data_IF_196452001887
#
_entry.id   IF_196452001887
#
_cell.length_a   1.000
_cell.length_b   1.000
_cell.length_c   1.000
_cell.angle_alpha   90.00
_cell.angle_beta   90.00
_cell.angle_gamma   90.00
#
_symmetry.space_group_name_H-M   'P 1'
#
loop_
_entity.id
_entity.type
_entity.pdbx_description
1 polymer ?
#
# COMPACT_ATOMS: atom_id res chain seq x y z
N UNK A 1 -4.51 25.17 -34.73
CA UNK A 1 -3.17 24.79 -33.84
C UNK A 1 -4.04 24.84 -32.55
N UNK A 2 -4.85 24.40 -32.33
CA UNK A 2 -5.91 24.41 -30.49
C UNK A 2 -4.65 23.48 -29.89
N UNK A 3 -4.22 24.43 -28.36
CA UNK A 3 -3.86 24.35 -27.80
C UNK A 3 -4.95 23.31 -26.48
N UNK A 4 -5.33 22.59 -26.72
CA UNK A 4 -6.29 21.67 -25.88
C UNK A 4 -4.94 21.01 -24.71
N UNK A 5 -5.25 22.34 -23.90
CA UNK A 5 -4.10 22.31 -22.75
C UNK A 5 -5.21 21.00 -21.65
N UNK A 6 -5.76 20.10 -22.12
CA UNK A 6 -6.84 19.22 -21.69
C UNK A 6 -5.86 18.38 -20.14
N UNK A 7 -5.83 18.36 -19.38
CA UNK A 7 -5.42 17.80 -17.74
C UNK A 7 -5.58 16.79 -17.99
N UNK A 8 -5.07 15.39 -18.50
CA UNK A 8 -5.02 13.99 -18.57
C UNK A 8 -5.20 14.07 -17.37
N UNK A 9 -5.91 13.43 -16.59
CA UNK A 9 -6.24 12.74 -15.09
C UNK A 9 -4.61 12.17 -15.01
N UNK A 10 -4.01 13.29 -13.68
CA UNK A 10 -2.18 13.05 -12.94
C UNK A 10 -1.83 11.59 -13.47
N UNK A 11 -2.54 10.20 -14.15
CA UNK A 11 -2.00 9.15 -14.10
C UNK A 11 -1.94 9.00 -15.59
N UNK A 12 -2.06 9.75 -16.83
CA UNK A 12 -1.77 9.67 -18.25
C UNK A 12 -0.71 10.90 -18.73
N UNK A 13 -0.53 11.66 -17.95
CA UNK A 13 0.95 13.06 -18.60
C UNK A 13 1.56 12.17 -19.26
N UNK A 14 1.51 12.12 -20.68
CA UNK A 14 2.54 11.68 -22.08
C UNK A 14 3.96 12.80 -21.47
N UNK A 15 4.90 12.23 -20.73
CA UNK A 15 6.61 12.74 -20.50
C UNK A 15 7.57 11.89 -21.66
N UNK A 16 8.38 12.86 -22.08
CA UNK A 16 9.51 12.06 -23.00
C UNK A 16 10.07 11.56 -21.99
N UNK A 17 10.60 10.26 -22.18
CA UNK A 17 11.62 9.50 -21.50
C UNK A 17 10.64 8.55 -20.66
N UNK A 18 9.86 8.20 -20.52
CA UNK A 18 8.57 7.23 -20.00
C UNK A 18 8.93 5.88 -19.81
N UNK A 19 9.40 5.38 -21.37
CA UNK A 19 9.93 4.05 -21.18
C UNK A 19 11.41 4.11 -20.10
N UNK A 20 12.37 5.11 -20.26
CA UNK A 20 13.77 4.84 -19.48
C UNK A 20 13.35 4.73 -17.75
N UNK A 21 11.94 5.93 -17.43
CA UNK A 21 11.38 6.02 -15.97
C UNK A 21 11.29 4.62 -15.92
N UNK A 22 10.51 4.09 -16.68
CA UNK A 22 9.64 2.34 -16.47
C UNK A 22 11.21 1.55 -16.07
N UNK A 23 12.10 1.47 -17.37
CA UNK A 23 12.66 0.30 -16.73
C UNK A 23 13.62 0.51 -15.46
N UNK A 24 14.16 2.33 -15.34
CA UNK A 24 14.55 2.11 -13.71
C UNK A 24 13.38 1.90 -12.61
N UNK A 25 12.28 2.12 -13.03
CA UNK A 25 11.39 1.54 -11.75
C UNK A 25 11.45 -0.03 -11.52
N UNK A 26 11.47 -0.77 -12.59
CA UNK A 26 11.76 -2.27 -12.49
C UNK A 26 12.69 -2.62 -12.37
N UNK A 27 14.03 -1.96 -12.39
CA UNK A 27 15.30 -2.64 -12.27
C UNK A 27 15.56 -1.92 -10.45
N UNK A 28 14.75 -0.97 -9.93
CA UNK A 28 15.30 -1.07 -8.38
C UNK A 28 14.14 -1.74 -7.77
N UNK A 29 12.46 -2.25 -8.31
CA UNK A 29 12.21 -3.11 -7.90
C UNK A 29 12.46 -4.76 -8.14
N UNK A 30 13.88 -4.97 -8.67
CA UNK A 30 14.49 -6.35 -8.84
C UNK A 30 15.06 -6.16 -7.85
N UNK A 31 15.63 -5.15 -7.30
CA UNK A 31 16.52 -5.32 -5.74
C UNK A 31 15.82 -5.30 -4.57
N UNK A 32 16.29 -6.89 -3.95
CA UNK A 32 15.38 -7.76 -2.79
C UNK A 32 16.21 -6.89 -1.58
N UNK A 33 14.80 -6.48 -0.74
CA UNK A 33 14.35 -5.56 0.16
C UNK A 33 15.34 -5.88 1.21
N UNK A 34 15.64 -7.14 1.26
CA UNK A 34 17.04 -7.04 2.34
C UNK A 34 18.12 -6.59 2.08
N UNK A 35 18.27 -5.89 0.89
CA UNK A 35 19.84 -5.84 0.76
C UNK A 35 19.46 -4.20 1.20
N UNK A 36 17.94 -3.66 0.96
CA UNK A 36 18.18 -2.59 1.67
C UNK A 36 18.00 -2.06 2.83
N UNK A 37 18.02 -3.19 3.86
CA UNK A 37 17.99 -2.74 5.11
C UNK A 37 18.75 -1.58 5.77
N UNK A 38 20.41 -1.96 5.20
CA UNK A 38 21.20 -0.88 6.32
C UNK A 38 21.31 0.37 5.49
N UNK A 39 21.04 0.66 4.16
CA UNK A 39 20.55 1.81 3.64
C UNK A 39 19.29 2.55 4.68
N UNK A 40 17.99 1.59 4.15
CA UNK A 40 17.33 2.24 5.71
C UNK A 40 17.26 2.52 6.48
N UNK A 41 18.09 1.64 7.60
CA UNK A 41 18.80 1.98 8.64
C UNK A 41 19.15 3.61 8.76
N UNK A 42 20.25 3.57 7.80
CA UNK A 42 21.07 4.97 7.85
C UNK A 42 19.69 6.40 7.64
N UNK A 43 19.03 6.08 6.63
CA UNK A 43 17.93 7.00 6.16
C UNK A 43 17.21 7.55 7.66
N UNK A 44 16.88 6.20 8.32
CA UNK A 44 15.93 6.83 9.61
C UNK A 44 16.53 7.20 10.51
N UNK A 45 18.18 6.93 10.78
CA UNK A 45 19.30 7.61 11.48
C UNK A 45 19.40 8.92 11.43
N UNK A 46 19.85 9.32 9.83
CA UNK A 46 20.22 10.64 9.76
C UNK A 46 18.79 11.71 10.07
N UNK A 47 17.13 11.34 9.81
CA UNK A 47 16.27 11.46 9.96
C UNK A 47 15.81 12.16 11.61
N UNK A 48 16.74 11.52 12.39
CA UNK A 48 16.55 11.40 13.74
C UNK A 48 15.28 10.54 13.93
N UNK A 49 14.89 9.91 13.05
CA UNK A 49 13.78 8.96 13.45
C UNK A 49 13.72 7.57 14.00
N UNK A 50 15.25 7.17 14.48
CA UNK A 50 15.67 5.86 14.72
C UNK A 50 14.85 5.97 16.29
N UNK A 51 14.39 4.79 16.44
CA UNK A 51 14.07 4.20 18.09
C UNK A 51 12.99 5.28 18.67
N UNK A 52 11.92 5.43 17.32
CA UNK A 52 10.76 6.57 17.53
C UNK A 52 9.39 6.18 16.85
N UNK A 53 8.28 6.65 17.45
CA UNK A 53 7.00 5.94 16.73
C UNK A 53 7.27 6.53 15.44
N UNK A 54 8.21 8.10 14.75
CA UNK A 54 7.82 7.95 13.75
C UNK A 54 8.85 7.35 12.86
N UNK A 55 9.74 6.61 12.99
CA UNK A 55 10.39 5.99 12.33
C UNK A 55 9.98 4.55 12.66
N UNK A 56 8.84 3.96 12.96
CA UNK A 56 8.29 3.09 13.09
C UNK A 56 7.12 3.09 11.85
N UNK A 57 6.70 4.34 12.01
CA UNK A 57 4.93 4.57 11.27
C UNK A 57 5.32 5.07 9.78
N UNK A 58 6.12 6.32 9.41
CA UNK A 58 5.78 7.39 8.85
C UNK A 58 6.70 6.67 7.37
N UNK A 59 7.82 5.60 7.62
CA UNK A 59 8.54 5.09 6.22
C UNK A 59 7.66 4.15 5.75
N UNK A 60 6.55 3.34 6.29
CA UNK A 60 5.57 2.27 6.23
C UNK A 60 4.51 3.16 4.94
N UNK A 61 4.21 4.46 5.33
CA UNK A 61 3.37 5.41 4.60
C UNK A 61 3.58 5.34 2.72
N UNK A 62 4.56 4.92 2.48
CA UNK A 62 4.59 5.14 1.64
C UNK A 62 4.92 3.67 1.10
N UNK A 63 3.78 3.20 0.29
CA UNK A 63 3.77 1.79 -0.50
C UNK A 63 3.59 2.04 -1.78
N UNK A 64 4.67 1.17 -2.61
CA UNK A 64 4.42 1.13 -3.93
C UNK A 64 3.66 0.65 -4.76
N UNK A 65 3.25 -1.15 -3.67
CA UNK A 65 2.32 -1.94 -4.35
C UNK A 65 0.89 -0.68 -4.93
N UNK A 66 0.66 -0.05 -3.63
CA UNK A 66 -0.19 0.69 -3.44
C UNK A 66 -0.20 1.47 -4.90
N UNK A 67 0.56 2.16 -5.23
CA UNK A 67 0.69 3.39 -6.52
C UNK A 67 0.48 2.66 -7.78
N UNK A 68 0.88 1.24 -8.10
CA UNK A 68 0.95 0.48 -9.09
C UNK A 68 -0.69 -0.12 -9.23
N UNK A 69 -1.37 -0.41 -8.10
CA UNK A 69 -2.99 -0.69 -8.40
C UNK A 69 -3.69 0.46 -8.58
N UNK A 70 -3.58 1.52 -7.95
CA UNK A 70 -4.34 2.87 -8.08
C UNK A 70 -3.89 3.14 -9.84
N UNK A 71 -2.97 3.14 -10.25
CA UNK A 71 -2.52 3.64 -11.78
C UNK A 71 -3.26 2.42 -12.31
N UNK A 72 -2.77 1.61 -12.40
CA UNK A 72 -3.61 0.17 -13.44
C UNK A 72 -5.60 0.33 -13.21
N UNK A 73 -6.02 0.86 -11.93
CA UNK A 73 -7.19 1.12 -11.78
C UNK A 73 -7.78 2.44 -12.49
N UNK A 74 -6.81 3.21 -12.67
CA UNK A 74 -7.18 4.50 -13.15
C UNK A 74 -7.44 4.70 -14.92
N UNK A 75 -6.04 3.65 -15.30
CA UNK A 75 -6.09 3.11 -16.71
C UNK A 75 -7.21 2.12 -17.11
N UNK A 76 -8.28 1.49 -16.17
CA UNK A 76 -9.01 0.91 -16.10
C UNK A 76 -10.53 2.04 -16.68
N UNK A 77 -9.81 2.95 -16.24
CA UNK A 77 -11.64 3.61 -16.33
C UNK A 77 -11.68 4.62 -17.49
N UNK A 78 -12.80 4.27 -18.27
CA UNK A 78 -12.98 4.88 -19.52
C UNK A 78 -13.21 6.24 -19.81
N UNK A 79 -12.60 6.80 -20.79
CA UNK A 79 -12.13 8.33 -20.80
C UNK A 79 -13.39 8.79 -21.56
N UNK A 80 -14.73 8.39 -22.06
CA UNK A 80 -15.53 8.47 -22.20
C UNK A 80 -16.56 9.35 -21.32
N UNK A 81 -16.59 8.82 -20.04
CA UNK A 81 -17.15 8.83 -18.76
C UNK A 81 -16.72 10.50 -18.24
N UNK A 82 -15.41 10.71 -18.29
CA UNK A 82 -14.84 12.20 -18.10
C UNK A 82 -14.63 13.03 -19.27
N UNK A 83 -14.88 12.59 -20.28
CA UNK A 83 -15.92 13.82 -21.24
C UNK A 83 -17.12 14.04 -21.45
N UNK A 84 -17.66 12.88 -21.21
CA UNK A 84 -19.45 13.10 -20.88
C UNK A 84 -19.66 13.95 -19.71
N UNK A 85 -19.01 14.27 -18.63
CA UNK A 85 -19.03 14.84 -17.91
C UNK A 85 -18.74 16.60 -17.67
N UNK A 86 -17.79 16.34 -18.62
CA UNK A 86 -16.79 18.15 -19.04
C UNK A 86 -18.06 18.42 -20.03
N UNK A 87 -18.79 17.93 -20.87
CA UNK A 87 -19.97 18.04 -21.94
C UNK A 87 -20.97 18.69 -20.95
N UNK A 88 -21.03 18.22 -19.61
CA UNK A 88 -22.08 18.15 -18.93
C UNK A 88 -21.89 19.73 -17.94
N UNK A 89 -20.48 20.55 -18.36
CA UNK A 89 -20.03 21.36 -17.51
C UNK A 89 -19.43 21.10 -16.25
N UNK A 90 -19.02 19.68 -15.51
CA UNK A 90 -18.22 19.72 -15.03
C UNK A 90 -16.59 19.91 -14.75
N UNK A 91 -15.96 20.77 -14.25
CA UNK A 91 -14.98 21.14 -13.60
C UNK A 91 -14.14 19.87 -12.92
N UNK A 92 -12.41 19.85 -12.92
CA UNK A 92 -11.79 18.88 -12.85
C UNK A 92 -12.25 18.12 -11.37
N UNK A 93 -12.09 19.52 -10.47
CA UNK A 93 -12.61 19.23 -9.50
C UNK A 93 -13.72 17.64 -9.31
N UNK A 94 -14.66 18.70 -9.76
CA UNK A 94 -16.06 17.84 -9.25
C UNK A 94 -16.07 16.17 -10.04
N UNK A 95 -15.31 16.37 -11.37
CA UNK A 95 -15.18 14.79 -12.05
C UNK A 95 -14.25 14.11 -11.20
N UNK A 96 -13.82 14.41 -10.27
CA UNK A 96 -12.51 13.89 -9.71
C UNK A 96 -13.53 12.91 -8.18
N UNK A 97 -13.82 14.27 -7.56
CA UNK A 97 -14.67 13.64 -6.50
C UNK A 97 -15.83 12.79 -6.44
N UNK A 98 -16.76 13.25 -7.78
CA UNK A 98 -18.18 12.73 -7.68
C UNK A 98 -17.97 11.55 -8.83
N UNK A 99 -17.19 11.33 -9.59
CA UNK A 99 -17.16 10.24 -10.66
C UNK A 99 -15.66 9.32 -10.15
N UNK A 100 -15.02 10.07 -10.61
CA UNK A 100 -13.30 9.21 -10.31
C UNK A 100 -13.44 8.27 -8.91
N UNK A 101 -13.32 9.11 -8.01
CA UNK A 101 -13.15 8.59 -6.88
C UNK A 101 -14.14 7.80 -6.26
N UNK A 102 -15.74 7.75 -6.40
CA UNK A 102 -16.24 6.34 -6.10
C UNK A 102 -16.38 5.28 -6.80
N UNK A 103 -16.17 5.19 -8.60
CA UNK A 103 -15.71 4.74 -8.86
C UNK A 103 -14.64 3.63 -8.46
N UNK A 104 -13.28 4.30 -8.18
CA UNK A 104 -12.61 3.88 -7.78
C UNK A 104 -12.28 3.00 -6.16
N UNK A 105 -13.62 3.45 -5.28
CA UNK A 105 -13.55 2.30 -3.81
C UNK A 105 -13.50 0.78 -3.78
N UNK A 106 -13.63 0.17 -5.11
CA UNK A 106 -13.78 -0.96 -4.95
C UNK A 106 -11.83 -1.52 -4.87
N UNK A 107 -11.07 -0.79 -6.02
CA UNK A 107 -9.91 -0.16 -5.72
C UNK A 107 -8.93 -0.15 -4.52
N UNK A 108 -9.71 1.37 -4.50
CA UNK A 108 -9.26 2.16 -2.59
C UNK A 108 -8.80 0.91 -1.40
N UNK A 109 -10.23 0.52 -1.55
CA UNK A 109 -10.53 -1.21 -0.48
C UNK A 109 -9.10 -2.13 -0.56
N UNK A 110 -9.21 -2.66 -1.65
CA UNK A 110 -8.06 -3.71 -2.22
C UNK A 110 -6.67 -3.24 -1.81
N UNK A 111 -6.54 -1.81 -1.77
CA UNK A 111 -5.30 -1.11 -1.56
C UNK A 111 -5.23 -0.88 0.04
N UNK A 112 -6.38 -0.47 0.46
CA UNK A 112 -6.26 -0.62 1.85
C UNK A 112 -6.08 -1.64 2.56
N UNK A 113 -6.96 -3.21 2.15
CA UNK A 113 -6.41 -4.16 3.27
C UNK A 113 -4.90 -5.06 2.93
N UNK A 114 -4.62 -4.40 1.55
CA UNK A 114 -3.25 -5.02 1.02
C UNK A 114 -1.54 -4.09 1.72
N UNK A 115 -1.91 -2.81 2.29
CA UNK A 115 -0.99 -1.62 2.83
C UNK A 115 -1.37 -2.21 4.11
N UNK A 116 -2.33 -2.47 4.62
CA UNK A 116 -2.52 -2.82 6.14
C UNK A 116 -1.75 -4.11 6.36
N UNK A 117 -1.90 -5.19 5.82
CA UNK A 117 -1.56 -6.15 5.97
C UNK A 117 -0.01 -6.14 5.48
N UNK A 118 0.51 -5.27 4.70
CA UNK A 118 1.98 -5.34 3.95
C UNK A 118 2.64 -4.61 5.17
N UNK A 119 1.97 -3.66 5.89
CA UNK A 119 2.17 -2.56 7.13
C UNK A 119 2.74 -3.52 8.74
N UNK A 120 1.59 -4.69 8.31
CA UNK A 120 1.41 -5.36 9.92
C UNK A 120 2.71 -6.38 10.18
N UNK A 121 2.31 -6.89 8.56
CA UNK A 121 3.62 -8.18 9.02
C UNK A 121 5.33 -7.18 8.69
N UNK A 122 5.55 -6.32 8.50
CA UNK A 122 6.55 -5.46 8.11
C UNK A 122 7.71 -6.00 8.97
N UNK A 123 7.97 -7.25 9.27
CA UNK A 123 9.11 -7.40 10.45
C UNK A 123 10.70 -6.73 10.02
N UNK A 124 10.73 -6.83 9.22
CA UNK A 124 12.56 -6.43 8.90
C UNK A 124 11.98 -5.00 8.78
N UNK A 125 11.46 -3.84 8.69
CA UNK A 125 11.39 -2.72 9.21
C UNK A 125 11.51 -2.48 10.74
N UNK A 126 10.78 -3.20 11.58
CA UNK A 126 10.43 -2.97 12.77
C UNK A 126 11.77 -4.01 13.61
N UNK A 127 12.72 -4.20 13.09
CA UNK A 127 14.00 -5.00 13.65
C UNK A 127 14.70 -3.79 13.38
N UNK A 128 15.04 -2.66 12.31
CA UNK A 128 16.21 -2.31 11.73
C UNK A 128 15.57 -0.56 12.64
N UNK A 129 14.13 -0.28 12.43
CA UNK A 129 13.63 1.02 13.06
C UNK A 129 13.72 1.17 14.50
N UNK A 130 14.04 0.40 15.37
CA UNK A 130 13.76 0.31 16.98
C UNK A 130 14.42 -0.33 17.78
N UNK A 131 14.87 -0.11 18.89
CA UNK A 131 15.72 -1.32 19.92
C UNK A 131 14.83 -1.22 20.89
N UNK A 132 14.50 -0.35 21.78
CA UNK A 132 13.97 -0.27 22.55
C UNK A 132 12.58 -0.83 23.06
N UNK A 133 12.35 -1.58 24.13
CA UNK A 133 11.42 -2.39 25.08
C UNK A 133 9.92 -1.97 24.69
N UNK A 134 9.93 -0.57 24.86
CA UNK A 134 8.41 0.04 24.58
C UNK A 134 7.95 0.45 22.71
N UNK A 135 9.22 -0.04 22.43
CA UNK A 135 8.74 0.05 20.84
C UNK A 135 8.58 -1.24 20.09
N UNK A 136 8.12 -2.36 21.00
CA UNK A 136 7.91 -3.92 20.41
C UNK A 136 6.81 -3.53 19.74
N UNK A 137 6.88 -3.72 18.56
CA UNK A 137 5.38 -4.25 17.59
C UNK A 137 5.19 -5.49 18.16
N UNK A 138 4.22 -6.31 17.91
CA UNK A 138 3.37 -7.74 18.01
C UNK A 138 4.01 -8.59 16.95
N UNK A 139 5.09 -7.97 15.77
CA UNK A 139 5.44 -9.07 15.17
C UNK A 139 7.03 -9.07 15.09
N UNK A 140 7.60 -8.06 15.89
CA UNK A 140 8.68 -8.22 16.31
C UNK A 140 8.96 -9.60 17.46
N UNK A 141 7.45 -8.81 18.80
CA UNK A 141 8.02 -9.96 20.01
C UNK A 141 7.26 -11.43 19.15
N UNK A 142 6.53 -11.67 18.46
CA UNK A 142 6.18 -12.98 17.97
C UNK A 142 7.53 -13.67 17.33
N UNK A 143 8.64 -13.22 16.45
CA UNK A 143 9.37 -12.97 15.99
C UNK A 143 10.50 -13.59 17.05
N UNK A 144 10.67 -12.95 18.54
CA UNK A 144 11.62 -12.94 19.59
C UNK A 144 11.05 -14.25 20.22
N UNK A 145 9.82 -14.45 20.33
CA UNK A 145 8.77 -15.65 20.94
C UNK A 145 9.63 -16.95 20.08
N UNK A 146 9.57 -17.08 18.76
CA UNK A 146 9.84 -17.80 17.63
C UNK A 146 11.24 -18.54 17.77
N UNK A 147 11.93 -17.19 18.24
CA UNK A 147 13.57 -17.40 18.32
C UNK A 147 14.48 -18.41 19.60
N UNK A 148 12.98 -18.12 20.57
CA UNK A 148 13.53 -18.69 22.00
C UNK A 148 13.50 -18.07 22.77
N UNK A 149 12.96 -16.83 22.72
CA UNK A 149 13.22 -15.84 23.98
C UNK A 149 12.37 -16.70 25.77
N UNK A 150 11.43 -17.46 25.22
CA UNK A 150 10.74 -17.62 26.15
C UNK A 150 11.00 -19.17 26.88
N UNK A 151 12.38 -20.28 26.47
CA UNK A 151 12.91 -20.55 26.86
C UNK A 151 13.55 -21.83 25.86
N UNK A 152 13.86 -22.83 26.30
CA UNK A 152 14.69 -23.87 25.32
C UNK A 152 13.96 -25.14 25.70
N UNK A 153 13.44 -24.97 24.14
CA UNK A 153 12.84 -26.20 23.44
C UNK A 153 11.31 -25.60 22.59
N UNK A 154 10.76 -26.25 21.61
CA UNK A 154 10.33 -25.84 20.72
C UNK A 154 8.70 -25.99 21.20
N UNK A 155 8.33 -24.58 21.75
CA UNK A 155 6.96 -24.21 22.25
C UNK A 155 5.59 -24.00 20.85
N UNK A 156 5.95 -25.14 20.29
CA UNK A 156 4.79 -25.15 19.09
C UNK A 156 3.30 -24.30 19.20
N UNK A 157 2.37 -24.49 20.64
CA UNK A 157 1.17 -24.04 21.20
C UNK A 157 1.17 -22.64 20.48
N UNK A 158 2.55 -21.94 21.44
CA UNK A 158 2.88 -20.96 21.87
C UNK A 158 3.04 -20.43 20.24
N UNK A 159 3.92 -20.64 19.29
CA UNK A 159 3.69 -20.21 18.19
C UNK A 159 2.54 -20.23 17.14
N UNK A 160 1.76 -21.20 17.18
CA UNK A 160 0.49 -21.33 16.64
C UNK A 160 -0.68 -20.57 17.32
N UNK A 161 -0.58 -19.58 18.84
CA UNK A 161 -1.16 -18.73 18.93
C UNK A 161 -0.77 -17.97 18.71
N UNK A 162 0.16 -17.63 18.31
CA UNK A 162 0.39 -16.14 18.22
C UNK A 162 0.85 -15.91 16.63
N UNK A 163 0.85 -17.10 15.55
CA UNK A 163 0.20 -16.56 14.30
C UNK A 163 -1.36 -16.72 13.99
N UNK A 164 -1.92 -17.44 14.99
CA UNK A 164 -3.61 -16.96 14.78
C UNK A 164 -3.88 -15.31 14.76
N UNK A 165 -3.39 -14.95 16.28
CA UNK A 165 -2.98 -13.65 17.08
C UNK A 165 -3.14 -12.47 15.52
N UNK A 166 -1.84 -13.27 14.87
CA UNK A 166 -1.07 -12.42 14.38
C UNK A 166 -2.28 -11.99 12.49
N UNK A 167 -3.15 -13.02 12.20
CA UNK A 167 -3.70 -13.38 11.23
C UNK A 167 -5.45 -12.63 11.26
N UNK A 168 -5.72 -12.26 12.78
CA UNK A 168 -7.09 -11.83 12.79
C UNK A 168 -7.24 -10.67 12.71
N UNK A 169 -6.22 -9.46 12.88
CA UNK A 169 -6.63 -7.80 12.60
C UNK A 169 -6.73 -7.67 10.62
N UNK A 170 -5.96 -8.82 10.25
CA UNK A 170 -6.01 -8.87 8.50
C UNK A 170 -7.55 -9.61 8.20
N UNK A 171 -7.95 -10.53 8.98
CA UNK A 171 -9.14 -10.99 8.65
C UNK A 171 -9.97 -10.33 9.34
N UNK A 172 -10.20 -9.49 10.04
CA UNK A 172 -11.88 -8.19 10.52
C UNK A 172 -11.51 -7.64 9.56
N UNK A 173 -10.30 -6.82 9.25
CA UNK A 173 -10.76 -5.55 8.28
C UNK A 173 -11.40 -6.45 6.69
N UNK A 174 -10.90 -7.74 6.19
CA UNK A 174 -11.57 -8.35 5.39
C UNK A 174 -13.13 -8.34 5.09
N UNK A 175 -13.52 -9.10 6.23
CA UNK A 175 -14.92 -9.28 6.43
C UNK A 175 -15.05 -8.03 6.66
N UNK A 176 -14.99 -6.41 7.46
CA UNK A 176 -15.48 -5.23 7.15
C UNK A 176 -15.48 -5.13 5.99
N UNK A 177 -14.75 -4.78 4.89
CA UNK A 177 -14.77 -4.47 3.53
C UNK A 177 -15.15 -5.49 2.43
N UNK A 178 -15.35 -6.98 2.61
CA UNK A 178 -15.94 -7.95 2.03
C UNK A 178 -16.98 -7.90 1.00
N UNK A 179 -17.82 -6.63 1.33
CA UNK A 179 -19.42 -6.40 0.93
C UNK A 179 -18.98 -5.59 -0.45
N UNK A 180 -18.05 -4.52 -0.33
CA UNK A 180 -17.72 -3.21 -1.32
C UNK A 180 -16.80 -4.33 -2.79
N UNK A 181 -16.08 -5.62 -1.89
CA UNK A 181 -15.35 -5.94 -3.11
C UNK A 181 -16.27 -6.72 -4.01
N UNK A 182 -17.40 -7.69 -3.61
CA UNK A 182 -18.56 -8.34 -4.06
C UNK A 182 -19.62 -7.28 -4.82
N UNK A 183 -20.13 -6.08 -4.49
CA UNK A 183 -20.91 -5.50 -5.17
C UNK A 183 -20.55 -4.78 -6.43
N UNK A 184 -19.29 -4.79 -6.97
CA UNK A 184 -18.11 -4.16 -7.83
C UNK A 184 -18.95 -5.23 -9.28
N UNK A 185 -18.57 -6.73 -8.67
CA UNK A 185 -18.37 -7.72 -10.01
C UNK A 185 -19.63 -7.80 -10.25
N UNK A 186 -20.66 -7.42 -9.79
CA UNK A 186 -22.37 -7.53 -9.88
C UNK A 186 -22.66 -6.50 -10.69
N UNK A 187 -22.48 -5.25 -11.26
CA UNK A 187 -22.30 -4.00 -11.72
C UNK A 187 -22.01 -4.03 -13.06
N UNK A 188 -21.19 -5.03 -13.19
CA UNK A 188 -20.19 -4.92 -14.41
C UNK A 188 -21.16 -6.02 -15.42
N UNK A 189 -21.80 -6.67 -14.90
CA UNK A 189 -22.75 -7.71 -15.52
C UNK A 189 -24.14 -7.65 -15.58
N UNK A 190 -24.49 -6.21 -16.56
CA UNK A 190 -26.10 -6.43 -16.67
C UNK A 190 -26.16 -6.08 -18.27
N UNK A 191 -25.42 -6.78 -18.82
CA UNK A 191 -26.07 -6.76 -20.55
C UNK A 191 -28.01 -6.79 -20.34
#
# INVERSE_FOLDING_TARGET
>A
MQLDGGVRALARIPFRGRGVVYALLVAIMSVPGVVLLIPKFLVINQLSMYDSWSGLIVPLLCDAAGVFIMKGFFESIPTSVEEQARVDGAGTWRIFFSIVLPMSVPSLVTITILSFQGSWNELSHFIVASRSSGLVTLTKGVAQLSAGSLGQGNQYPLKLGAALIMTLPVAVLFFIFQRRIMDTTSGSVKE
#
